data_IF_533071234726
#
_entry.id   IF_533071234726
#
_cell.length_a   1.000
_cell.length_b   1.000
_cell.length_c   1.000
_cell.angle_alpha   90.00
_cell.angle_beta   90.00
_cell.angle_gamma   90.00
#
_symmetry.space_group_name_H-M   'P 1'
#
loop_
_entity.id
_entity.type
_entity.pdbx_description
1 polymer ?
#
# COMPACT_ATOMS: atom_id res chain seq x y z
N UNK A 1 13.88 -8.27 21.89
CA UNK A 1 14.62 -7.38 21.09
C UNK A 1 14.82 -5.95 21.70
N UNK A 2 15.49 -5.10 22.28
CA UNK A 2 15.38 -3.48 22.70
C UNK A 2 15.67 -2.65 21.24
N UNK A 3 14.66 -1.76 21.24
CA UNK A 3 15.08 -0.88 20.31
C UNK A 3 15.68 -0.02 20.80
N UNK A 4 16.74 0.58 20.17
CA UNK A 4 17.43 1.34 20.71
C UNK A 4 17.37 2.46 20.01
N UNK A 5 17.22 3.64 20.55
CA UNK A 5 16.71 5.36 20.24
C UNK A 5 18.17 6.14 19.98
N UNK A 6 18.05 6.92 19.56
CA UNK A 6 19.34 8.08 19.24
C UNK A 6 18.40 9.25 20.19
N UNK A 7 19.23 10.14 20.72
CA UNK A 7 18.63 10.88 21.46
C UNK A 7 18.51 12.02 20.80
N UNK A 8 18.22 13.35 21.21
CA UNK A 8 18.58 14.74 19.97
C UNK A 8 19.80 14.81 19.83
N UNK A 9 20.47 14.62 20.95
CA UNK A 9 21.90 15.30 21.32
C UNK A 9 22.78 14.37 20.54
N UNK A 10 22.78 13.01 20.69
CA UNK A 10 23.51 12.07 19.44
C UNK A 10 23.29 12.47 18.32
N UNK A 11 22.19 13.26 17.57
CA UNK A 11 21.70 13.18 16.34
C UNK A 11 22.45 14.33 16.04
N UNK A 12 22.73 15.35 17.14
CA UNK A 12 23.23 16.74 16.76
C UNK A 12 24.86 16.40 16.86
N UNK A 13 25.09 15.81 17.42
CA UNK A 13 26.81 15.72 16.89
C UNK A 13 26.79 14.45 16.23
N UNK A 14 26.23 13.73 15.42
CA UNK A 14 26.26 12.52 14.51
C UNK A 14 26.31 13.31 12.97
N UNK A 15 24.79 14.60 12.54
CA UNK A 15 24.98 15.61 11.85
C UNK A 15 25.22 16.63 11.29
N UNK A 16 26.05 16.55 12.51
CA UNK A 16 26.44 18.49 12.84
C UNK A 16 25.54 19.27 12.19
N UNK A 17 24.63 19.22 13.22
CA UNK A 17 23.06 19.97 13.17
C UNK A 17 22.58 20.81 14.31
N UNK A 18 21.61 21.77 14.55
CA UNK A 18 21.36 22.37 15.49
C UNK A 18 20.27 21.53 16.15
N UNK A 19 19.82 21.78 17.06
CA UNK A 19 19.01 21.01 18.00
C UNK A 19 17.38 21.40 17.01
N UNK A 20 17.16 22.45 16.78
CA UNK A 20 15.74 23.64 16.01
C UNK A 20 16.02 22.64 14.89
N UNK A 21 16.94 22.73 14.25
CA UNK A 21 16.90 21.82 12.42
C UNK A 21 16.27 20.37 12.84
N UNK A 22 16.70 19.61 13.63
CA UNK A 22 16.15 18.51 13.87
C UNK A 22 14.69 18.57 14.17
N UNK A 23 14.35 19.33 15.28
CA UNK A 23 12.63 19.71 15.45
C UNK A 23 12.77 19.99 14.30
N UNK A 24 12.79 20.46 14.05
CA UNK A 24 12.22 21.12 12.51
C UNK A 24 11.89 20.00 11.47
N UNK A 25 12.83 19.03 11.05
CA UNK A 25 12.88 17.83 10.52
C UNK A 25 12.09 17.18 10.89
N UNK A 26 12.42 16.53 11.94
CA UNK A 26 11.10 15.69 12.44
C UNK A 26 9.78 15.97 12.83
N UNK A 27 9.35 17.09 12.61
CA UNK A 27 8.02 17.79 12.89
C UNK A 27 7.65 17.54 11.54
N UNK A 28 8.55 18.44 10.25
CA UNK A 28 8.06 17.54 8.81
C UNK A 28 8.08 16.48 8.51
N UNK A 29 8.11 15.27 9.38
CA UNK A 29 8.22 14.14 9.09
C UNK A 29 9.19 14.01 8.12
N UNK A 30 10.72 14.57 7.62
CA UNK A 30 11.90 14.65 6.90
C UNK A 30 12.90 13.33 7.59
N UNK A 31 12.75 13.52 9.02
CA UNK A 31 13.57 12.97 10.04
C UNK A 31 12.81 11.40 10.25
N UNK A 32 13.48 11.21 10.79
CA UNK A 32 12.46 9.19 11.19
C UNK A 32 12.57 9.39 12.65
N UNK A 33 11.47 9.89 13.40
CA UNK A 33 11.53 10.08 14.72
C UNK A 33 10.30 9.83 15.61
N UNK A 34 10.22 10.02 16.71
CA UNK A 34 8.82 9.87 17.38
C UNK A 34 8.81 10.99 18.63
N UNK A 35 7.72 11.30 19.25
CA UNK A 35 7.86 12.13 20.24
C UNK A 35 7.18 10.95 21.45
N UNK A 36 7.66 10.82 22.36
CA UNK A 36 7.49 10.44 23.14
C UNK A 36 7.18 10.76 24.53
N UNK A 37 6.46 10.84 24.97
CA UNK A 37 6.33 12.45 25.77
C UNK A 37 6.29 13.46 25.60
N UNK A 38 7.38 14.38 25.92
CA UNK A 38 8.35 15.49 25.59
C UNK A 38 9.24 15.41 24.47
N UNK A 39 9.71 14.21 24.43
CA UNK A 39 11.08 14.48 24.17
C UNK A 39 11.05 13.70 22.57
N UNK A 40 11.43 14.27 21.89
CA UNK A 40 11.83 13.26 20.50
C UNK A 40 13.02 11.73 20.77
N UNK A 41 12.50 10.65 20.53
CA UNK A 41 13.34 9.17 19.78
C UNK A 41 13.11 9.45 18.46
N UNK A 42 14.22 8.30 18.23
CA UNK A 42 14.69 8.33 16.68
C UNK A 42 15.21 6.72 17.06
N UNK A 43 14.19 6.07 16.09
CA UNK A 43 15.35 4.61 16.17
C UNK A 43 16.19 4.35 15.47
N UNK A 44 17.14 3.72 15.93
CA UNK A 44 18.24 3.77 15.35
C UNK A 44 18.26 3.26 14.21
N UNK A 45 17.52 1.86 13.85
CA UNK A 45 18.16 1.31 12.46
C UNK A 45 17.10 2.19 11.43
N UNK A 46 16.11 3.16 11.98
CA UNK A 46 15.52 4.17 10.65
C UNK A 46 16.24 5.07 10.43
N UNK A 47 17.08 5.71 11.59
CA UNK A 47 18.40 6.79 11.59
C UNK A 47 19.33 6.63 10.77
N UNK A 48 19.66 5.11 10.68
CA UNK A 48 20.39 4.57 9.83
C UNK A 48 20.87 4.28 8.73
N UNK A 49 19.44 3.85 8.12
CA UNK A 49 18.90 3.21 6.80
C UNK A 49 18.45 5.18 5.80
N UNK A 50 18.45 6.32 7.02
CA UNK A 50 18.06 7.12 6.24
C UNK A 50 19.37 8.31 5.98
N UNK A 51 20.17 7.89 6.80
CA UNK A 51 21.35 8.33 6.57
C UNK A 51 22.58 7.91 5.20
N UNK A 52 22.10 6.46 5.15
CA UNK A 52 22.97 5.71 4.17
C UNK A 52 22.10 6.18 2.76
N UNK A 53 20.81 6.25 3.06
CA UNK A 53 20.03 7.09 1.93
C UNK A 53 20.60 8.39 1.27
N UNK A 54 21.13 9.40 2.14
CA UNK A 54 21.28 10.42 2.43
C UNK A 54 23.06 11.26 1.84
N UNK A 55 23.79 10.11 2.31
CA UNK A 55 25.20 10.09 2.32
C UNK A 55 25.74 9.57 0.64
N UNK A 56 24.57 9.22 -0.26
CA UNK A 56 24.91 8.71 -1.43
C UNK A 56 25.98 7.79 -1.33
N UNK A 57 26.74 7.30 -0.23
CA UNK A 57 26.96 6.00 -0.15
C UNK A 57 26.92 4.63 -0.60
N UNK A 58 27.32 4.71 -1.82
CA UNK A 58 27.11 2.94 -2.87
C UNK A 58 28.28 2.63 -1.62
N UNK A 59 27.19 1.84 -0.61
CA UNK A 59 28.05 0.83 -0.04
C UNK A 59 27.78 -0.39 -1.38
N UNK A 60 29.25 -0.82 -2.10
CA UNK A 60 28.95 -1.65 -3.21
C UNK A 60 28.22 -2.50 -3.87
N UNK A 61 26.54 -1.82 -4.04
CA UNK A 61 26.00 -2.59 -4.96
C UNK A 61 25.90 -2.15 -6.33
N UNK A 62 26.56 -2.73 -7.25
CA UNK A 62 26.60 -2.38 -8.90
C UNK A 62 25.56 -1.33 -8.72
N UNK A 63 25.45 -0.85 -9.65
CA UNK A 63 23.93 -0.30 -10.65
C UNK A 63 23.56 -1.31 -10.85
N UNK A 64 23.03 -2.39 -10.26
CA UNK A 64 22.07 -3.67 -11.21
C UNK A 64 20.86 -2.34 -11.81
N UNK A 65 20.90 -1.89 -12.95
CA UNK A 65 20.09 -1.39 -13.93
C UNK A 65 18.47 -1.55 -13.37
N UNK A 66 18.14 -0.36 -13.68
CA UNK A 66 16.30 -0.36 -13.09
C UNK A 66 15.71 -1.47 -14.00
N UNK A 67 16.18 -2.57 -14.56
CA UNK A 67 15.02 -3.31 -14.55
C UNK A 67 15.40 -4.74 -14.16
N UNK A 68 13.60 -5.08 -13.26
CA UNK A 68 13.38 -6.33 -12.58
C UNK A 68 13.74 -5.87 -10.94
N UNK A 69 13.14 -5.69 -9.93
CA UNK A 69 12.73 -6.33 -8.98
C UNK A 69 11.99 -7.42 -9.24
N UNK A 70 12.78 -8.49 -9.04
CA UNK A 70 12.11 -9.70 -9.70
C UNK A 70 10.88 -9.94 -8.81
N UNK A 71 9.80 -9.98 -9.60
CA UNK A 71 8.27 -10.22 -8.38
C UNK A 71 8.87 -11.48 -7.20
N UNK A 72 9.70 -12.30 -6.65
CA UNK A 72 10.35 -12.68 -5.83
C UNK A 72 10.61 -11.90 -4.63
N UNK A 73 11.74 -10.89 -4.95
CA UNK A 73 11.67 -9.80 -3.98
C UNK A 73 10.82 -8.72 -3.42
N UNK A 74 9.63 -8.63 -4.05
CA UNK A 74 8.30 -8.01 -3.84
C UNK A 74 7.89 -8.44 -3.32
N UNK A 75 7.57 -9.85 -3.40
CA UNK A 75 6.88 -11.02 -1.99
C UNK A 75 7.64 -11.18 -1.18
N UNK A 76 8.57 -11.58 -1.11
CA UNK A 76 9.24 -11.18 0.20
C UNK A 76 9.18 -10.11 0.69
N UNK A 77 9.49 -8.83 0.72
CA UNK A 77 8.69 -7.79 0.80
C UNK A 77 7.30 -7.44 2.08
N UNK A 78 6.62 -8.08 0.90
CA UNK A 78 4.81 -7.83 1.13
C UNK A 78 5.43 -8.89 2.87
N UNK A 79 5.70 -10.39 2.68
CA UNK A 79 6.01 -11.18 3.28
C UNK A 79 6.21 -10.65 5.13
N UNK A 80 7.22 -9.65 4.63
CA UNK A 80 7.71 -8.73 6.08
C UNK A 80 6.35 -7.93 6.59
N UNK A 81 5.49 -7.44 6.12
CA UNK A 81 4.34 -6.95 6.72
C UNK A 81 4.14 -7.47 7.45
N UNK A 82 3.33 -6.70 8.89
CA UNK A 82 2.40 -7.31 9.85
C UNK A 82 1.10 -6.99 9.50
N UNK A 83 0.63 -8.95 8.93
CA UNK A 83 -0.55 -8.85 7.46
C UNK A 83 -1.63 -8.80 8.84
N UNK A 84 -1.86 -9.31 9.90
CA UNK A 84 -2.94 -9.25 10.87
C UNK A 84 -2.90 -7.66 11.10
N UNK A 85 -2.35 -6.79 11.72
CA UNK A 85 -2.73 -5.65 12.09
C UNK A 85 -3.10 -4.84 10.76
N UNK A 86 -2.36 -5.32 9.30
CA UNK A 86 -3.24 -4.27 8.44
C UNK A 86 -4.33 -4.97 7.82
N UNK A 87 -4.84 -6.13 8.24
CA UNK A 87 -6.05 -6.40 8.34
C UNK A 87 -6.86 -6.09 9.28
N UNK A 88 -6.67 -5.65 10.29
CA UNK A 88 -7.61 -5.23 11.66
C UNK A 88 -7.80 -3.63 11.08
N UNK A 89 -6.85 -2.70 10.80
CA UNK A 89 -6.87 -1.67 9.94
C UNK A 89 -8.04 -1.34 9.23
N UNK A 90 -7.55 -2.63 8.07
CA UNK A 90 -8.33 -2.12 6.82
C UNK A 90 -10.09 -2.32 6.93
N UNK A 91 -10.00 -3.71 7.89
CA UNK A 91 -11.69 -4.08 8.39
C UNK A 91 -12.45 -2.72 9.04
N UNK A 92 -11.47 -2.08 10.03
CA UNK A 92 -11.99 -0.98 10.86
C UNK A 92 -12.27 0.12 9.55
N UNK A 93 -11.66 0.69 8.96
CA UNK A 93 -11.73 1.49 7.50
C UNK A 93 -12.77 0.83 6.81
N UNK A 94 -12.73 0.19 6.39
CA UNK A 94 -13.88 -0.71 5.26
C UNK A 94 -15.02 -0.36 5.91
N UNK A 95 -15.44 -0.74 7.40
CA UNK A 95 -16.52 -0.70 8.09
C UNK A 95 -17.43 0.73 8.09
N UNK A 96 -15.75 1.59 8.30
CA UNK A 96 -16.83 3.22 8.78
C UNK A 96 -16.71 3.61 7.54
N UNK A 97 -16.53 3.58 6.65
CA UNK A 97 -16.53 4.26 5.28
C UNK A 97 -17.38 3.64 4.46
N UNK A 98 -18.52 2.29 4.82
CA UNK A 98 -19.37 1.41 4.22
C UNK A 98 -18.72 1.06 2.71
N UNK A 99 -17.39 1.21 2.43
CA UNK A 99 -16.85 0.35 1.33
C UNK A 99 -15.69 -1.05 1.30
N UNK A 100 -15.96 -1.77 0.28
CA UNK A 100 -14.89 -2.71 0.04
C UNK A 100 -13.51 -2.01 -0.04
N UNK A 101 -12.29 -2.63 0.95
CA UNK A 101 -11.58 -3.10 0.78
C UNK A 101 -10.74 -4.14 0.52
N UNK A 102 -9.46 -3.83 -0.30
CA UNK A 102 -8.45 -4.75 0.06
C UNK A 102 -7.09 -4.43 -0.97
N UNK A 103 -6.30 -5.30 -0.09
CA UNK A 103 -4.79 -4.91 -0.24
C UNK A 103 -4.15 -5.75 -1.46
N UNK A 104 -3.49 -5.22 -2.55
CA UNK A 104 -3.09 -6.03 -3.65
C UNK A 104 -1.84 -6.37 -3.36
N UNK A 105 -1.02 -7.06 -4.13
CA UNK A 105 0.28 -6.94 -4.76
C UNK A 105 0.31 -5.99 -5.87
N UNK A 106 1.12 -5.47 -6.88
CA UNK A 106 1.31 -4.77 -8.07
C UNK A 106 0.64 -6.00 -9.19
N UNK A 107 0.49 -7.26 -9.14
CA UNK A 107 -0.08 -8.13 -10.25
C UNK A 107 -1.69 -7.97 -9.96
N UNK A 108 -2.24 -7.53 -8.37
CA UNK A 108 -3.38 -7.92 -8.49
C UNK A 108 -3.74 -8.93 -7.37
N UNK A 109 -2.70 -9.59 -7.37
CA UNK A 109 -3.01 -10.94 -6.22
C UNK A 109 -3.33 -10.61 -4.83
N UNK A 110 -4.26 -10.27 -4.07
CA UNK A 110 -4.48 -10.27 -2.57
C UNK A 110 -3.46 -10.25 -1.79
N UNK A 111 -3.20 -9.50 -0.89
CA UNK A 111 -2.37 -9.77 0.39
C UNK A 111 -2.99 -9.71 1.60
N UNK A 112 -4.20 -9.29 1.57
CA UNK A 112 -5.33 -9.10 2.88
C UNK A 112 -6.17 -10.03 2.17
N UNK A 113 -7.53 -10.33 2.98
CA UNK A 113 -8.52 -10.41 2.39
C UNK A 113 -9.41 -9.17 2.61
N UNK A 114 -10.41 -9.49 1.58
CA UNK A 114 -11.43 -8.36 1.21
C UNK A 114 -12.31 -8.26 2.42
N UNK A 115 -12.18 -6.80 2.85
CA UNK A 115 -13.05 -6.36 3.86
C UNK A 115 -14.42 -5.82 3.61
N UNK A 116 -15.63 -5.69 3.98
CA UNK A 116 -16.89 -5.25 3.79
C UNK A 116 -17.31 -5.62 1.54
N UNK A 117 -16.84 -6.36 1.72
CA UNK A 117 -16.89 -6.91 0.06
C UNK A 117 -18.36 -7.25 -0.05
N UNK A 118 -19.35 -6.29 -1.21
CA UNK A 118 -20.72 -6.57 -1.58
C UNK A 118 -20.87 -7.90 -1.75
N UNK A 119 -22.24 -8.38 -2.05
CA UNK A 119 -22.33 -9.48 -1.86
C UNK A 119 -22.22 -10.19 -3.46
N UNK A 120 -22.33 -9.31 -4.44
CA UNK A 120 -22.08 -10.29 -5.62
C UNK A 120 -20.20 -10.29 -5.40
N UNK A 121 -19.45 -9.11 -5.21
CA UNK A 121 -17.92 -9.91 -4.92
C UNK A 121 -17.87 -10.76 -4.29
N UNK A 122 -18.62 -11.17 -2.86
CA UNK A 122 -18.72 -12.54 -2.09
C UNK A 122 -18.96 -13.61 -2.78
N UNK A 123 -19.62 -13.41 -3.59
CA UNK A 123 -20.32 -14.54 -4.74
C UNK A 123 -19.26 -14.71 -5.55
N UNK A 124 -18.08 -14.25 -6.03
CA UNK A 124 -17.32 -14.32 -7.31
C UNK A 124 -16.28 -14.92 -6.33
N UNK A 125 -15.70 -14.36 -5.53
CA UNK A 125 -14.69 -15.00 -4.66
C UNK A 125 -14.44 -16.60 -4.24
N UNK A 126 -16.14 -16.54 -4.72
CA UNK A 126 -16.51 -18.00 -3.85
C UNK A 126 -16.00 -19.28 -4.61
N UNK A 127 -16.23 -18.42 -6.22
CA UNK A 127 -15.86 -18.87 -7.48
C UNK A 127 -14.53 -18.92 -8.52
N UNK A 128 -13.43 -19.86 -8.22
CA UNK A 128 -12.20 -19.47 -8.70
C UNK A 128 -12.19 -19.02 -10.08
N UNK A 129 -13.01 -19.86 -11.31
CA UNK A 129 -13.11 -19.29 -12.19
C UNK A 129 -13.12 -17.86 -12.95
N UNK A 130 -14.68 -17.43 -11.72
CA UNK A 130 -15.00 -15.96 -12.04
C UNK A 130 -14.08 -15.24 -11.23
N UNK A 131 -13.43 -15.52 -10.04
CA UNK A 131 -12.50 -15.19 -9.13
C UNK A 131 -11.21 -14.53 -10.04
N UNK A 132 -10.69 -15.09 -11.21
CA UNK A 132 -9.86 -14.91 -11.59
C UNK A 132 -9.63 -13.95 -12.55
N UNK A 133 -10.93 -13.68 -12.68
CA UNK A 133 -11.37 -12.39 -13.42
C UNK A 133 -11.63 -11.30 -12.97
N UNK A 134 -11.51 -11.13 -11.71
CA UNK A 134 -11.54 -10.06 -10.90
C UNK A 134 -9.99 -9.51 -10.45
N UNK A 135 -8.64 -10.96 -10.33
CA UNK A 135 -7.58 -10.66 -10.45
C UNK A 135 -6.74 -9.69 -11.45
N UNK A 136 -7.20 -10.65 -12.65
CA UNK A 136 -7.16 -10.01 -13.78
C UNK A 136 -7.52 -8.41 -14.39
N UNK A 137 -8.83 -7.98 -13.16
CA UNK A 137 -8.81 -6.50 -13.31
C UNK A 137 -8.58 -5.87 -12.34
N UNK A 138 -7.45 -6.06 -10.96
CA UNK A 138 -7.42 -5.45 -9.96
C UNK A 138 -5.71 -5.25 -10.78
N UNK A 139 -5.01 -6.38 -11.60
CA UNK A 139 -3.64 -6.31 -11.82
C UNK A 139 -3.98 -5.31 -13.10
N UNK A 140 -5.23 -4.88 -14.20
CA UNK A 140 -5.21 -3.89 -15.02
C UNK A 140 -5.41 -2.42 -14.36
N UNK A 141 -5.84 -2.63 -13.56
CA UNK A 141 -5.12 -1.20 -12.15
C UNK A 141 -4.01 -0.35 -12.37
N UNK A 142 -3.33 -1.45 -12.16
CA UNK A 142 -1.85 -1.14 -11.88
C UNK A 142 -1.13 -0.43 -13.03
N UNK A 143 -1.64 -0.92 -13.96
CA UNK A 143 -1.02 -0.23 -15.30
C UNK A 143 -2.13 1.10 -15.91
N UNK A 144 -2.86 1.32 -15.53
CA UNK A 144 -3.60 3.04 -15.87
C UNK A 144 -2.51 3.94 -15.22
N UNK A 145 -2.80 4.66 -16.31
CA UNK A 145 -2.03 6.25 -15.98
C UNK A 145 -2.49 7.27 -14.46
N UNK A 146 -1.39 7.52 -14.57
CA UNK A 146 -1.64 8.24 -13.07
C UNK A 146 -1.82 8.42 -11.84
N UNK A 147 -1.44 8.32 -10.67
CA UNK A 147 -1.06 8.13 -9.65
C UNK A 147 -2.51 8.36 -8.35
N UNK A 148 -3.29 9.36 -8.93
CA UNK A 148 -4.37 10.04 -8.26
C UNK A 148 -5.19 8.67 -8.20
N UNK A 149 -6.15 8.55 -6.86
CA UNK A 149 -7.71 8.12 -6.58
C UNK A 149 -8.12 8.09 -7.73
N UNK A 150 -9.09 7.74 -8.73
CA UNK A 150 -10.10 7.82 -9.37
C UNK A 150 -10.76 6.30 -9.73
N UNK A 151 -12.21 6.52 -9.66
CA UNK A 151 -13.35 5.87 -9.87
C UNK A 151 -13.53 5.58 -11.26
N UNK A 152 -13.40 4.15 -11.00
CA UNK A 152 -13.47 3.48 -12.35
C UNK A 152 -14.60 2.26 -12.03
N UNK A 153 -15.63 1.79 -13.40
CA UNK A 153 -16.28 1.04 -13.34
C UNK A 153 -15.53 -0.29 -13.36
N UNK A 154 -15.68 -1.21 -12.57
CA UNK A 154 -15.05 -2.78 -12.81
C UNK A 154 -15.52 -3.82 -13.85
N UNK A 155 -14.96 -4.70 -14.21
CA UNK A 155 -15.59 -5.87 -15.26
C UNK A 155 -17.36 -6.05 -14.64
N UNK A 156 -17.47 -6.20 -13.62
CA UNK A 156 -18.94 -6.13 -12.94
C UNK A 156 -19.93 -4.90 -12.92
N UNK A 157 -19.30 -4.20 -13.18
CA UNK A 157 -19.85 -2.54 -13.26
C UNK A 157 -19.92 -1.98 -12.07
N UNK A 158 -19.25 -2.40 -10.80
CA UNK A 158 -19.18 -1.68 -9.76
C UNK A 158 -17.63 -0.76 -9.84
N UNK A 159 -18.10 0.37 -8.88
CA UNK A 159 -17.11 1.49 -9.55
C UNK A 159 -15.79 0.90 -8.23
N UNK A 160 -14.68 1.32 -8.46
CA UNK A 160 -13.47 0.61 -7.94
C UNK A 160 -12.27 1.83 -7.98
N UNK A 161 -11.40 1.88 -7.28
CA UNK A 161 -9.97 3.14 -7.60
C UNK A 161 -9.28 2.36 -6.47
N UNK A 162 -7.96 2.92 -6.62
CA UNK A 162 -6.89 2.53 -5.94
C UNK A 162 -5.98 3.61 -5.51
N UNK A 163 -5.15 3.01 -4.36
CA UNK A 163 -3.76 3.63 -4.17
C UNK A 163 -2.83 2.76 -4.23
N UNK A 164 -1.86 3.53 -4.35
CA UNK A 164 -0.43 3.13 -4.55
C UNK A 164 -0.01 2.70 -3.01
N UNK A 165 0.67 1.73 -2.76
CA UNK A 165 1.49 1.55 -1.31
C UNK A 165 2.86 1.48 -1.62
N UNK A 166 3.59 2.53 -1.04
CA UNK A 166 5.10 3.14 -1.36
C UNK A 166 5.60 2.00 0.13
N UNK A 167 7.15 1.58 -0.26
CA UNK A 167 8.34 1.66 0.63
C UNK A 167 9.48 2.36 -0.33
N UNK A 168 9.64 3.69 0.89
CA UNK A 168 10.62 4.58 0.22
C UNK A 168 10.25 4.92 -1.25
N UNK A 169 11.05 4.84 -1.99
CA UNK A 169 10.88 5.22 -3.56
C UNK A 169 9.78 4.16 -4.80
N UNK A 170 9.94 2.77 -4.21
CA UNK A 170 9.07 2.05 -4.54
C UNK A 170 7.69 1.68 -4.83
N UNK A 171 7.23 1.10 -5.39
CA UNK A 171 6.14 0.57 -5.29
C UNK A 171 5.72 -0.74 -4.94
N UNK A 172 5.14 -1.04 -3.91
CA UNK A 172 5.01 -2.75 -3.13
C UNK A 172 3.75 -3.45 -3.29
N UNK A 173 2.69 -2.65 -3.76
CA UNK A 173 1.44 -2.91 -3.72
C UNK A 173 0.33 -1.63 -3.82
N UNK A 174 -0.99 -1.78 -3.66
CA UNK A 174 -1.93 -0.93 -4.37
C UNK A 174 -3.24 -1.17 -2.93
N UNK A 175 -3.79 -0.46 -2.53
CA UNK A 175 -5.10 -0.19 -1.90
C UNK A 175 -5.75 -0.24 -3.20
N UNK A 176 -7.07 -1.31 -2.99
CA UNK A 176 -8.16 -1.29 -3.84
C UNK A 176 -9.19 -1.06 -2.71
N UNK A 177 -10.12 0.13 -3.41
CA UNK A 177 -11.44 0.65 -2.45
C UNK A 177 -12.38 0.74 -3.37
N UNK A 178 -14.00 0.82 -3.01
CA UNK A 178 -14.83 1.24 -3.84
C UNK A 178 -16.09 -0.27 -3.33
N UNK A 179 -15.89 -0.70 -4.34
CA UNK A 179 -17.53 -1.94 -4.76
C UNK A 179 -18.65 -1.23 -4.44
N UNK A 180 -18.44 -0.14 -5.03
CA UNK A 180 -19.63 1.04 -4.90
C UNK A 180 -20.42 0.71 -6.54
N UNK A 181 -21.52 0.41 -5.98
CA UNK A 181 -23.09 0.64 -7.19
C UNK A 181 -22.93 2.21 -8.11
N UNK A 182 -23.09 2.22 -9.10
CA UNK A 182 -23.30 3.44 -9.69
C UNK A 182 -25.50 3.69 -9.22
N UNK A 183 -25.31 4.89 -9.72
CA UNK A 183 -26.71 5.17 -9.92
C UNK A 183 -27.66 4.34 -10.72
N UNK A 184 -27.04 3.49 -11.41
CA UNK A 184 -28.23 2.76 -12.89
C UNK A 184 -27.67 1.56 -12.29
N UNK A 185 -27.58 0.89 -11.26
CA UNK A 185 -27.42 -0.60 -11.08
C UNK A 185 -28.65 -1.24 -9.91
N UNK A 186 -29.27 -2.33 -10.81
CA UNK A 186 -27.95 -3.35 -12.32
C UNK A 186 -28.20 -2.45 -13.10
N UNK A 187 -27.22 -3.15 -14.22
CA UNK A 187 -27.78 -2.65 -15.31
C UNK A 187 -28.25 -3.47 -16.07
N UNK A 188 -28.55 -3.21 -17.36
CA UNK A 188 -29.91 -3.29 -18.25
C UNK A 188 -29.89 -4.90 -17.97
N UNK A 189 -30.87 -5.98 -17.98
CA UNK A 189 -30.80 -7.44 -18.26
C UNK A 189 -29.69 -8.43 -19.19
N UNK A 190 -29.64 -7.37 -19.72
CA UNK A 190 -28.68 -7.71 -21.68
C UNK A 190 -27.19 -7.40 -21.28
N UNK A 191 -26.79 -6.38 -20.41
CA UNK A 191 -26.02 -5.95 -19.53
C UNK A 191 -25.74 -6.90 -18.54
N UNK A 192 -26.31 -7.57 -17.68
CA UNK A 192 -25.88 -8.96 -16.76
C UNK A 192 -25.36 -9.88 -17.22
N UNK A 193 -26.12 -10.28 -18.97
CA UNK A 193 -26.05 -11.50 -18.95
C UNK A 193 -24.85 -11.54 -19.97
N UNK A 194 -24.21 -10.46 -20.14
CA UNK A 194 -22.88 -10.56 -21.02
C UNK A 194 -22.21 -9.89 -19.49
N UNK A 195 -22.31 -9.52 -18.71
CA UNK A 195 -20.96 -9.84 -17.69
C UNK A 195 -20.99 -11.27 -17.07
N UNK A 196 -22.27 -11.90 -16.97
CA UNK A 196 -22.27 -13.35 -16.75
C UNK A 196 -21.57 -14.67 -17.70
N UNK A 197 -21.79 -13.73 -19.12
CA UNK A 197 -20.69 -14.69 -19.80
C UNK A 197 -19.36 -14.95 -19.98
N UNK A 198 -18.95 -13.69 -19.44
CA UNK A 198 -17.47 -12.69 -19.44
C UNK A 198 -16.61 -13.43 -18.06
N UNK A 199 -17.71 -13.91 -17.35
CA UNK A 199 -17.17 -14.43 -15.72
C UNK A 199 -17.24 -16.21 -15.99
#
# INVERSE_FOLDING_TARGET
MSVAYYTTRELQEMLHIDRTTIYRMADAGRLPGMKIGNQWRFPRQRIDLWLAHKSGERVGVHPRSFASSTATDLAARIALLPIDCIQLIQDTFADALGVMVVITDLDGKPVTRSSNAPGLVRAIEAHPDAYTHCLAWWAALTRRPGLKPALTASSIGLLCTRAFIRMGSELIGMVVFGGIAPQLWPPAPEEIANIARDL
#
